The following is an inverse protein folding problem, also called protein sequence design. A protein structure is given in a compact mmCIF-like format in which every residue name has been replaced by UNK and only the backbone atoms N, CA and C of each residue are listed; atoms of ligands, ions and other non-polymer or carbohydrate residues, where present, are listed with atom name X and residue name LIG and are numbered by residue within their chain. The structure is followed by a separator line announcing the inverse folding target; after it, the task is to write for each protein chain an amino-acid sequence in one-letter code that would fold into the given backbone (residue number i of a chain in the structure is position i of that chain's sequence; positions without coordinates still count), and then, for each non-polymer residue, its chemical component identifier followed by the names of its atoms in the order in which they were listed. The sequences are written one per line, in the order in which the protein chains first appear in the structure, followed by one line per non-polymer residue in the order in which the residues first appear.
data_IF_341809374107
#
_entry.id   IF_341809374107
#
_cell.length_a   1.000
_cell.length_b   1.000
_cell.length_c   1.000
_cell.angle_alpha   90.00
_cell.angle_beta   90.00
_cell.angle_gamma   90.00
#
_symmetry.space_group_name_H-M   'P 1'
#
loop_
_entity.id
_entity.type
_entity.pdbx_description
1 polymer ?
#
# COMPACT_ATOMS: atom_id res chain seq x y z
N UNK A 1 -6.81 6.30 9.77
CA UNK A 1 -5.42 5.58 9.36
C UNK A 1 -4.03 6.26 9.85
N UNK A 2 -3.38 5.98 10.54
CA UNK A 2 -1.68 7.01 10.48
C UNK A 2 -0.59 6.01 9.47
N UNK A 3 -0.95 5.92 8.62
CA UNK A 3 0.40 5.34 7.91
C UNK A 3 0.99 6.80 7.27
N UNK A 4 2.40 6.25 7.04
CA UNK A 4 3.09 6.91 5.67
C UNK A 4 2.53 7.59 4.45
N UNK A 5 2.60 8.70 4.14
CA UNK A 5 2.52 9.11 2.67
C UNK A 5 3.75 9.58 2.38
N UNK A 6 3.83 9.00 0.85
CA UNK A 6 4.50 9.19 0.29
C UNK A 6 4.10 9.57 -0.92
N UNK A 7 5.27 10.95 -1.66
CA UNK A 7 4.92 11.01 -3.79
C UNK A 7 5.43 9.94 -4.20
N UNK A 8 5.06 9.95 -5.38
CA UNK A 8 4.61 8.82 -6.48
C UNK A 8 5.77 8.76 -6.40
N UNK A 9 6.76 9.51 -6.78
CA UNK A 9 8.41 9.07 -7.71
C UNK A 9 9.12 8.52 -6.15
N UNK A 10 8.80 8.69 -5.10
CA UNK A 10 9.46 8.08 -3.91
C UNK A 10 8.75 6.24 -3.44
N UNK A 11 7.51 6.81 -4.09
CA UNK A 11 6.77 5.55 -3.57
C UNK A 11 7.21 4.15 -4.96
N UNK A 12 7.58 4.71 -6.33
CA UNK A 12 7.60 4.18 -7.37
C UNK A 12 9.27 3.32 -7.12
N UNK A 13 10.14 4.05 -6.81
CA UNK A 13 11.21 4.17 -6.19
C UNK A 13 11.21 2.89 -4.71
N UNK A 14 10.33 2.35 -4.00
CA UNK A 14 10.21 1.84 -3.14
C UNK A 14 9.95 0.67 -3.87
N UNK A 15 8.66 0.70 -4.15
CA UNK A 15 8.08 -0.44 -4.95
C UNK A 15 8.87 -1.67 -5.44
N UNK A 16 9.97 -1.00 -6.18
CA UNK A 16 11.13 -1.67 -7.08
C UNK A 16 11.39 -3.09 -5.79
N UNK A 17 11.88 -2.46 -4.50
CA UNK A 17 12.33 -2.97 -3.44
C UNK A 17 11.72 -3.69 -2.78
N UNK A 18 10.21 -3.77 -2.94
CA UNK A 18 9.04 -3.96 -2.29
C UNK A 18 8.15 -5.29 -2.97
N UNK A 19 8.38 -5.00 -4.55
CA UNK A 19 7.87 -6.14 -4.72
C UNK A 19 9.13 -7.42 -4.84
N UNK A 20 10.59 -7.36 -5.01
CA UNK A 20 11.67 -8.24 -4.39
C UNK A 20 11.08 -9.04 -3.46
N UNK A 21 10.74 -8.22 -2.55
CA UNK A 21 10.43 -9.09 -1.27
C UNK A 21 8.83 -9.59 -0.89
N UNK A 22 8.23 -9.37 -1.89
CA UNK A 22 6.83 -10.13 -2.01
C UNK A 22 5.62 -9.50 -1.05
N UNK A 23 6.37 -8.16 -0.96
CA UNK A 23 5.26 -7.31 0.25
C UNK A 23 5.12 -5.91 -0.36
N UNK A 24 4.08 -5.73 -1.03
CA UNK A 24 3.35 -4.86 -1.35
C UNK A 24 2.42 -4.22 -0.80
N UNK A 25 2.63 -3.01 0.30
CA UNK A 25 1.90 -2.63 1.43
C UNK A 25 1.54 -0.87 0.94
N UNK A 26 1.77 -0.75 -0.37
CA UNK A 26 1.32 0.41 -0.98
C UNK A 26 -0.18 0.76 -1.56
N UNK A 27 -0.94 1.84 -1.48
CA UNK A 27 -2.15 1.54 -1.79
C UNK A 27 -1.75 3.41 -1.92
N UNK A 28 -2.73 3.26 -3.61
CA UNK A 28 -2.75 5.15 -4.05
C UNK A 28 -3.28 6.04 -3.42
N UNK A 29 -3.77 7.20 -3.32
CA UNK A 29 -4.82 7.66 -2.75
C UNK A 29 -4.89 8.77 -3.42
N UNK A 30 -4.06 9.64 -4.06
CA UNK A 30 -4.67 10.36 -5.44
C UNK A 30 -3.28 10.70 -6.01
N UNK A 31 -3.72 11.68 -6.93
CA UNK A 31 -2.58 11.27 -8.35
C UNK A 31 -1.06 11.60 -7.86
N UNK A 32 -1.04 12.36 -6.82
CA UNK A 32 -0.04 13.02 -6.12
C UNK A 32 0.45 12.57 -4.75
N UNK A 33 -0.06 11.69 -4.24
CA UNK A 33 0.47 10.90 -2.76
C UNK A 33 0.14 9.35 -3.28
N UNK A 34 0.77 8.24 -2.25
CA UNK A 34 0.39 7.13 -1.87
C UNK A 34 0.74 6.31 -0.64
N UNK A 35 -0.17 6.23 -0.17
CA UNK A 35 0.10 5.59 1.41
C UNK A 35 1.10 4.15 1.42
N UNK A 36 1.93 4.51 2.28
CA UNK A 36 3.48 3.71 2.55
C UNK A 36 3.05 2.76 3.68
N UNK A 37 2.19 1.77 4.10
CA UNK A 37 2.22 1.16 5.17
C UNK A 37 3.11 -0.02 5.40
N UNK A 38 4.16 0.06 5.01
CA UNK A 38 5.46 -1.24 4.94
C UNK A 38 5.76 -0.67 6.30
N UNK A 39 5.65 0.76 6.69
CA UNK A 39 6.85 0.52 8.51
C UNK A 39 5.38 0.64 9.32
N UNK A 40 4.68 1.92 8.78
CA UNK A 40 4.21 2.03 9.58
C UNK A 40 2.66 2.47 9.18
N UNK A 41 1.54 1.43 9.75
CA UNK A 41 0.49 1.88 9.83
C UNK A 41 -0.72 0.10 10.91
N UNK A 42 -2.41 0.25 10.55
CA UNK A 42 -3.08 -0.36 11.26
C UNK A 42 -2.81 -1.60 10.77
N UNK A 43 -4.11 -2.76 11.45
CA UNK A 43 -4.20 -4.29 11.32
C UNK A 43 -5.05 -4.10 10.07
N UNK A 44 -5.61 -3.25 9.41
CA UNK A 44 -5.70 -3.73 7.28
C UNK A 44 -4.85 -3.57 6.65
N UNK A 45 -3.82 -3.74 7.20
CA UNK A 45 -2.87 -3.50 5.58
C UNK A 45 -2.32 -4.97 5.58
N UNK A 46 -3.18 -5.64 6.80
CA UNK A 46 -3.07 -7.36 6.58
C UNK A 46 -3.52 -8.03 5.85
N UNK A 47 -5.13 -7.16 5.45
CA UNK A 47 -5.87 -7.69 4.51
C UNK A 47 -5.45 -8.09 3.11
N UNK A 48 -5.35 -9.43 2.62
CA UNK A 48 -4.85 -10.11 1.66
C UNK A 48 -5.51 -9.49 0.27
N UNK A 49 -5.46 -9.61 -0.93
CA UNK A 49 -5.35 -9.54 -2.02
C UNK A 49 -6.31 -10.88 -2.88
N UNK A 50 -8.11 -10.63 -2.87
CA UNK A 50 -8.31 -11.93 -2.96
C UNK A 50 -9.00 -11.63 -4.49
N UNK A 51 -9.12 -11.93 -5.88
CA UNK A 51 -9.18 -11.33 -7.22
C UNK A 51 -11.07 -11.94 -7.74
N UNK A 52 -11.29 -13.04 -6.69
CA UNK A 52 -12.60 -13.97 -7.23
C UNK A 52 -14.03 -13.27 -6.24
N UNK A 53 -13.33 -13.15 -4.60
CA UNK A 53 -14.59 -13.22 -3.91
C UNK A 53 -14.09 -12.22 -2.47
N UNK A 54 -13.70 -11.04 -3.02
CA UNK A 54 -13.44 -10.04 -1.89
C UNK A 54 -14.48 -9.71 -0.67
N UNK A 55 -14.38 -9.82 -0.05
CA UNK A 55 -15.24 -9.63 0.99
C UNK A 55 -15.35 -8.07 1.66
N UNK A 56 -14.38 -7.48 1.41
CA UNK A 56 -14.00 -6.36 2.04
C UNK A 56 -13.82 -4.85 1.17
N UNK A 57 -13.95 -3.51 1.07
CA UNK A 57 -13.43 -2.76 0.05
C UNK A 57 -12.80 -1.33 1.01
N UNK A 58 -12.07 -0.80 -0.21
CA UNK A 58 -11.53 0.68 0.26
C UNK A 58 -12.66 1.54 -0.14
N UNK A 59 -12.57 2.95 0.82
CA UNK A 59 -13.51 3.78 0.11
C UNK A 59 -12.83 5.28 -0.05
#
# INVERSE_FOLDING_TARGET
MCTRTSVQDEAERRRLIYDKMEMSYLFDLNEDAVLDALRDGNKSKFINHDGETPNCTAK
#
